data_IF_707858793674
#
_entry.id   IF_707858793674
#
_cell.length_a   1.000
_cell.length_b   1.000
_cell.length_c   1.000
_cell.angle_alpha   90.00
_cell.angle_beta   90.00
_cell.angle_gamma   90.00
#
_symmetry.space_group_name_H-M   'P 1'
#
loop_
_entity.id
_entity.type
_entity.pdbx_description
1 polymer ?
#
# COMPACT_ATOMS: atom_id res chain seq x y z
N UNK A 1 7.13 8.17 4.00
CA UNK A 1 5.89 8.42 4.37
C UNK A 1 5.87 10.26 3.41
N UNK A 2 5.13 10.43 2.91
CA UNK A 2 4.98 11.56 2.68
C UNK A 2 5.38 12.84 2.96
N UNK A 3 5.67 13.72 2.27
CA UNK A 3 6.36 15.19 2.91
C UNK A 3 5.32 16.32 3.66
N UNK A 4 4.06 16.15 3.26
CA UNK A 4 2.79 16.53 3.61
C UNK A 4 1.94 16.04 5.30
N UNK A 5 2.74 14.87 5.17
CA UNK A 5 2.53 14.46 6.38
C UNK A 5 3.41 13.97 7.58
N UNK A 6 4.85 14.86 6.92
CA UNK A 6 5.99 14.67 8.21
C UNK A 6 5.76 15.26 9.56
N UNK A 7 5.21 16.61 9.70
CA UNK A 7 4.65 17.17 10.89
C UNK A 7 3.65 16.92 11.57
N UNK A 8 2.46 15.75 10.45
CA UNK A 8 1.46 15.59 11.30
C UNK A 8 1.18 13.92 11.64
N UNK A 9 0.69 13.87 13.09
CA UNK A 9 0.49 12.77 13.60
C UNK A 9 -0.46 12.09 12.78
N UNK A 10 -0.28 11.50 11.64
CA UNK A 10 -1.44 10.86 10.65
C UNK A 10 -1.92 9.46 10.94
N UNK A 11 -2.04 8.34 11.34
CA UNK A 11 -2.73 7.24 11.26
C UNK A 11 -3.24 6.71 10.09
N UNK A 12 -2.60 5.99 9.13
CA UNK A 12 -3.71 5.09 8.15
C UNK A 12 -4.51 3.58 8.76
N UNK A 13 -4.45 3.31 10.04
CA UNK A 13 -5.16 2.62 10.66
C UNK A 13 -6.88 3.17 10.57
N UNK A 14 -7.22 3.98 10.23
CA UNK A 14 -8.63 4.57 10.18
C UNK A 14 -9.11 5.25 11.45
N UNK A 15 -8.15 5.74 12.61
CA UNK A 15 -8.49 6.37 13.61
C UNK A 15 -8.59 7.57 13.16
N UNK A 16 -7.84 7.96 12.37
CA UNK A 16 -7.42 9.58 11.80
C UNK A 16 -8.35 9.99 10.50
N UNK A 17 -9.33 10.59 10.56
CA UNK A 17 -10.51 11.40 9.27
C UNK A 17 -9.97 12.12 8.30
N UNK A 18 -8.97 12.53 8.27
CA UNK A 18 -8.06 13.17 7.86
C UNK A 18 -7.68 12.11 6.39
N UNK A 19 -7.64 10.80 6.16
CA UNK A 19 -7.02 9.67 5.65
C UNK A 19 -7.83 8.56 6.26
N UNK A 20 -8.29 8.31 5.18
CA UNK A 20 -9.38 6.73 5.14
C UNK A 20 -8.97 5.90 4.08
N UNK A 21 -8.02 5.81 3.47
CA UNK A 21 -7.82 4.71 1.96
C UNK A 21 -8.29 3.51 2.32
N UNK A 22 -8.11 2.65 3.47
CA UNK A 22 -8.46 1.28 3.46
C UNK A 22 -9.43 1.19 4.57
N UNK A 23 -10.50 2.43 4.69
CA UNK A 23 -11.82 2.74 5.60
C UNK A 23 -11.36 2.58 7.01
N UNK A 24 -11.79 2.34 7.73
CA UNK A 24 -11.98 2.11 9.35
C UNK A 24 -13.41 1.77 9.86
N UNK A 25 -12.77 1.08 11.23
CA UNK A 25 -14.12 0.57 11.86
C UNK A 25 -14.13 -1.09 11.49
N UNK A 26 -14.74 -2.35 11.32
CA UNK A 26 -14.90 -3.29 10.89
C UNK A 26 -15.56 -3.37 10.05
N UNK A 27 -15.48 -2.30 8.63
CA UNK A 27 -15.77 -2.72 6.97
C UNK A 27 -14.05 -2.23 7.27
N UNK A 28 -13.15 -2.15 7.29
CA UNK A 28 -12.09 -1.47 7.10
C UNK A 28 -11.44 -2.89 6.08
N UNK A 29 -10.57 -2.48 5.04
CA UNK A 29 -9.79 -3.10 3.98
C UNK A 29 -9.19 -3.90 4.82
N UNK A 30 -9.10 -5.38 4.81
CA UNK A 30 -8.40 -6.66 5.46
C UNK A 30 -7.10 -6.98 4.65
N UNK A 31 -6.71 -6.44 3.84
CA UNK A 31 -5.32 -6.05 3.19
C UNK A 31 -4.54 -5.06 3.31
N UNK A 32 -5.03 -3.86 4.29
CA UNK A 32 -4.23 -2.92 4.56
C UNK A 32 -2.65 -3.09 4.47
N UNK A 33 -2.42 -4.61 5.40
CA UNK A 33 -1.30 -4.44 6.06
C UNK A 33 -0.60 -4.69 4.91
N UNK A 34 -0.91 -5.36 3.66
CA UNK A 34 -0.17 -5.67 2.45
C UNK A 34 -0.10 -4.29 1.69
N UNK A 35 -0.92 -3.33 1.69
CA UNK A 35 -1.21 -2.62 0.75
C UNK A 35 0.26 -1.23 1.34
N UNK A 36 0.38 -1.53 2.22
CA UNK A 36 1.60 -0.53 3.36
C UNK A 36 3.06 -0.72 2.97
N UNK A 37 3.23 -2.27 2.66
CA UNK A 37 4.27 -2.86 2.67
C UNK A 37 4.86 -3.77 1.52
N UNK A 38 5.31 -3.12 0.30
CA UNK A 38 5.73 -4.06 -0.90
C UNK A 38 6.80 -2.93 -1.38
N UNK A 39 7.08 -3.73 -2.57
CA UNK A 39 8.99 -3.28 -3.05
C UNK A 39 8.53 -2.98 -4.87
N UNK A 40 9.62 -2.54 -5.35
CA UNK A 40 9.67 -2.65 -6.98
C UNK A 40 10.70 -3.74 -7.28
N UNK A 41 10.60 -4.88 -7.90
CA UNK A 41 11.50 -5.66 -8.67
C UNK A 41 12.80 -5.36 -8.72
N UNK A 42 13.88 -5.85 -8.46
CA UNK A 42 14.91 -6.23 -8.56
C UNK A 42 15.82 -5.36 -10.03
N UNK A 43 15.84 -4.33 -9.44
CA UNK A 43 16.59 -3.17 -10.88
C UNK A 43 15.82 -2.62 -11.62
N UNK A 44 14.15 -2.81 -11.35
CA UNK A 44 13.22 -1.37 -11.99
C UNK A 44 13.39 -0.17 -10.65
N UNK A 45 13.63 1.14 -11.98
CA UNK A 45 13.20 2.56 -10.92
C UNK A 45 12.21 2.77 -11.06
N UNK A 46 11.91 3.80 -10.19
CA UNK A 46 10.58 4.68 -9.98
C UNK A 46 10.18 5.66 -11.61
N UNK A 47 11.28 6.11 -12.13
CA UNK A 47 10.95 6.66 -13.09
C UNK A 47 10.66 6.33 -14.26
N UNK A 48 10.46 4.77 -14.39
CA UNK A 48 10.42 3.93 -15.78
C UNK A 48 8.69 3.45 -15.11
N UNK A 49 8.30 3.61 -14.05
CA UNK A 49 6.56 3.46 -14.14
C UNK A 49 5.63 4.39 -14.25
N UNK A 50 4.73 4.20 -15.23
CA UNK A 50 3.83 4.63 -15.84
C UNK A 50 2.93 4.73 -14.86
N UNK A 51 2.30 6.14 -14.32
CA UNK A 51 1.38 6.23 -13.60
C UNK A 51 -0.11 6.39 -14.11
N UNK A 52 -0.32 6.96 -15.83
CA UNK A 52 -1.24 6.88 -16.27
C UNK A 52 -2.70 5.79 -15.67
N UNK A 53 -4.00 6.20 -15.49
CA UNK A 53 -5.07 5.32 -14.81
C UNK A 53 -5.81 5.26 -16.12
N UNK A 54 -6.44 3.90 -15.69
CA UNK A 54 -7.99 4.12 -16.27
C UNK A 54 -8.90 4.41 -15.52
N UNK A 55 -10.07 5.25 -15.74
CA UNK A 55 -11.07 6.15 -14.97
C UNK A 55 -12.30 4.94 -14.98
N UNK A 56 -12.72 5.03 -13.79
CA UNK A 56 -14.08 3.76 -13.84
C UNK A 56 -14.47 3.64 -11.94
N UNK A 57 -14.87 2.89 -11.98
CA UNK A 57 -15.69 2.35 -10.42
C UNK A 57 -14.19 2.61 -9.21
N UNK A 58 -13.53 1.96 -9.99
CA UNK A 58 -11.63 2.44 -9.35
C UNK A 58 -11.11 2.86 -10.58
N UNK A 59 -9.47 3.77 -9.98
CA UNK A 59 -8.72 4.36 -10.81
C UNK A 59 -7.34 3.24 -10.82
N UNK A 60 -7.27 2.03 -11.24
CA UNK A 60 -6.12 1.44 -11.35
C UNK A 60 -5.65 1.71 -12.26
N UNK A 61 -3.70 1.60 -12.27
CA UNK A 61 -2.89 2.00 -13.12
C UNK A 61 -2.87 1.19 -14.58
N UNK A 62 -3.54 2.17 -15.55
CA UNK A 62 -3.43 1.81 -17.07
C UNK A 62 -2.27 0.64 -17.31
N UNK A 63 -1.17 1.03 -17.24
CA UNK A 63 0.02 -0.24 -17.22
C UNK A 63 -0.05 -1.21 -15.79
N UNK A 64 -0.52 -2.79 -15.75
CA UNK A 64 -0.06 -3.49 -14.48
C UNK A 64 1.34 -3.43 -14.62
N UNK A 65 1.57 -2.80 -13.24
CA UNK A 65 2.67 -2.97 -12.35
C UNK A 65 3.44 -4.06 -11.64
N UNK A 66 4.23 -5.11 -11.96
CA UNK A 66 4.61 -5.78 -10.87
C UNK A 66 4.90 -5.27 -9.66
N UNK A 67 4.66 -5.99 -8.34
CA UNK A 67 5.33 -5.51 -6.70
C UNK A 67 5.36 -6.48 -6.32
N UNK A 68 6.64 -6.96 -5.47
CA UNK A 68 6.89 -7.77 -4.82
C UNK A 68 6.47 -7.48 -3.43
N UNK A 69 5.88 -8.61 -2.83
CA UNK A 69 5.27 -8.00 -1.51
C UNK A 69 6.29 -8.78 -0.25
N UNK A 70 6.51 -7.85 0.51
CA UNK A 70 7.66 -8.52 1.59
C UNK A 70 6.63 -8.95 2.86
N UNK A 71 7.20 -10.39 3.39
CA UNK A 71 6.74 -10.56 4.79
C UNK A 71 6.59 -9.49 5.61
N UNK A 72 5.51 -9.63 6.39
CA UNK A 72 5.74 -8.71 7.38
C UNK A 72 7.01 -9.70 8.70
N UNK A 73 7.02 -10.89 8.73
CA UNK A 73 7.87 -11.92 9.73
C UNK A 73 8.57 -12.45 9.02
N UNK A 74 9.70 -13.09 9.44
CA UNK A 74 10.52 -13.69 9.10
C UNK A 74 10.02 -14.99 8.58
N UNK A 75 10.26 -15.54 7.42
CA UNK A 75 9.65 -17.02 6.91
C UNK A 75 9.62 -18.20 7.77
N UNK A 76 10.63 -18.56 8.73
CA UNK A 76 10.14 -19.82 9.72
C UNK A 76 9.51 -19.25 10.99
N UNK A 77 8.80 -17.90 10.93
CA UNK A 77 7.51 -17.81 11.80
C UNK A 77 6.44 -17.91 11.21
N UNK A 78 6.34 -18.16 9.92
CA UNK A 78 4.78 -18.63 8.76
C UNK A 78 5.14 -20.33 9.26
N UNK A 79 6.46 -20.95 9.00
CA UNK A 79 6.26 -22.40 8.87
C UNK A 79 5.56 -23.38 9.91
N UNK A 80 5.46 -22.50 11.32
CA UNK A 80 5.45 -23.50 12.50
C UNK A 80 3.57 -23.32 12.80
N UNK A 81 2.90 -22.72 11.51
CA UNK A 81 1.22 -23.11 11.78
C UNK A 81 0.68 -24.81 10.63
#
# INVERSE_FOLDING_TARGET
MPERFISSKIDVKGQDYKLLLFGSGWRMCPGYSLGLKWRLPDGMTSEQLSMEEIFGLSTPCKFPHEAVVEPKLPAHLYAAA
#
